data_IF_372931464038
#
_entry.id   IF_372931464038
#
_cell.length_a   1.000
_cell.length_b   1.000
_cell.length_c   1.000
_cell.angle_alpha   90.00
_cell.angle_beta   90.00
_cell.angle_gamma   90.00
#
_symmetry.space_group_name_H-M   'P 1'
#
loop_
_entity.id
_entity.type
_entity.pdbx_description
1 polymer ?
#
# COMPACT_ATOMS: atom_id res chain seq x y z
N UNK A 1 -17.27 0.50 2.75
CA UNK A 1 -16.41 1.82 2.34
C UNK A 1 -16.40 3.30 3.09
N UNK A 2 -16.10 4.28 3.39
CA UNK A 2 -16.29 5.08 4.42
C UNK A 2 -17.25 5.21 5.03
N UNK A 3 -18.19 5.32 4.73
CA UNK A 3 -19.41 6.07 4.48
C UNK A 3 -20.33 4.75 5.43
N UNK A 4 -20.32 3.56 4.99
CA UNK A 4 -20.28 2.62 5.97
C UNK A 4 -20.36 2.57 7.16
N UNK A 5 -18.64 2.59 7.78
CA UNK A 5 -17.87 2.44 8.61
C UNK A 5 -18.28 4.17 9.25
N UNK A 6 -18.37 5.01 8.91
CA UNK A 6 -18.46 6.16 9.67
C UNK A 6 -19.99 5.97 10.27
N UNK A 7 -20.98 5.42 9.31
CA UNK A 7 -21.96 5.43 10.09
C UNK A 7 -22.37 3.92 10.94
N UNK A 8 -21.74 3.28 11.50
CA UNK A 8 -21.87 2.30 11.99
C UNK A 8 -20.83 2.43 13.68
N UNK A 9 -19.84 3.22 13.14
CA UNK A 9 -19.53 3.52 14.56
C UNK A 9 -19.54 4.68 15.02
N UNK A 10 -20.42 6.05 14.58
CA UNK A 10 -21.18 7.06 14.54
C UNK A 10 -20.01 7.69 15.16
N UNK A 11 -18.82 8.17 14.46
CA UNK A 11 -17.77 9.22 14.76
C UNK A 11 -16.94 9.24 13.29
N UNK A 12 -16.72 10.56 12.86
CA UNK A 12 -15.88 11.05 12.21
C UNK A 12 -14.81 10.22 11.94
N UNK A 13 -14.31 9.84 10.50
CA UNK A 13 -13.21 9.32 10.16
C UNK A 13 -11.76 9.97 10.12
N UNK A 14 -10.59 9.38 10.48
CA UNK A 14 -9.64 10.41 10.33
C UNK A 14 -9.47 10.84 9.27
N UNK A 15 -8.76 12.07 8.91
CA UNK A 15 -8.48 12.54 7.57
C UNK A 15 -7.31 12.20 6.90
N UNK A 16 -7.94 11.76 5.54
CA UNK A 16 -6.93 10.46 4.75
C UNK A 16 -7.48 9.37 4.56
N UNK A 17 -8.06 8.84 5.82
CA UNK A 17 -8.98 7.02 5.98
C UNK A 17 -8.90 6.36 4.79
N UNK A 18 -8.48 5.33 4.31
CA UNK A 18 -8.56 4.66 3.32
C UNK A 18 -7.48 5.21 2.06
N UNK A 19 -7.23 6.24 2.06
CA UNK A 19 -6.08 6.61 1.10
C UNK A 19 -4.70 5.91 1.56
N UNK A 20 -3.63 6.00 0.45
CA UNK A 20 -2.47 5.43 0.57
C UNK A 20 -1.67 5.70 1.13
N UNK A 21 -1.41 7.59 1.79
CA UNK A 21 -0.59 8.05 2.34
C UNK A 21 -0.69 7.64 3.91
N UNK A 22 -2.38 7.21 4.62
CA UNK A 22 -2.82 7.23 5.81
C UNK A 22 -2.22 5.65 6.31
N UNK A 23 -2.46 4.74 4.57
CA UNK A 23 -2.37 3.25 5.05
C UNK A 23 -0.96 3.21 5.06
N UNK A 24 0.36 3.64 4.45
CA UNK A 24 1.60 3.34 4.89
C UNK A 24 2.09 4.07 6.50
N UNK A 25 1.28 4.92 6.51
CA UNK A 25 2.13 5.63 8.21
C UNK A 25 1.36 4.54 9.02
N UNK A 26 0.18 4.12 8.85
CA UNK A 26 -0.01 2.79 9.79
C UNK A 26 0.15 1.13 9.59
N UNK A 27 1.44 1.07 9.04
CA UNK A 27 2.12 -0.26 8.30
C UNK A 27 0.95 -0.88 7.67
N UNK A 28 0.37 -0.56 6.75
CA UNK A 28 -0.19 -1.33 6.13
C UNK A 28 0.32 -1.61 4.11
N UNK A 29 0.92 -0.72 3.89
CA UNK A 29 1.70 -0.43 2.82
C UNK A 29 2.94 -0.54 3.01
N UNK A 30 3.53 -0.83 2.56
CA UNK A 30 5.37 -0.80 2.46
C UNK A 30 6.22 0.35 1.66
N UNK A 31 5.31 0.82 0.51
CA UNK A 31 5.23 1.89 -0.25
C UNK A 31 4.36 2.31 -1.54
N UNK A 32 4.32 3.64 -1.47
CA UNK A 32 3.59 4.41 -2.66
C UNK A 32 4.63 4.78 -3.64
N UNK A 33 4.32 4.11 -5.14
CA UNK A 33 4.62 4.59 -6.23
C UNK A 33 4.03 5.37 -7.08
N UNK A 34 5.01 6.64 -7.53
CA UNK A 34 4.17 6.88 -8.55
C UNK A 34 4.13 6.25 -9.99
N UNK A 35 2.81 6.39 -10.59
CA UNK A 35 2.44 6.11 -11.64
C UNK A 35 3.81 5.67 -13.21
N UNK A 36 4.58 6.83 -13.20
CA UNK A 36 5.24 6.79 -14.22
C UNK A 36 6.54 6.16 -13.72
N UNK A 37 6.95 5.57 -12.52
CA UNK A 37 7.38 4.40 -12.44
C UNK A 37 7.51 3.36 -11.85
N UNK A 38 6.16 2.95 -12.08
CA UNK A 38 5.57 1.58 -11.61
C UNK A 38 6.16 0.60 -12.51
N UNK A 39 6.85 0.26 -13.83
CA UNK A 39 7.09 -0.47 -14.28
C UNK A 39 8.64 -0.90 -13.80
N UNK A 40 9.68 -0.21 -13.48
CA UNK A 40 10.78 -0.43 -13.06
C UNK A 40 10.84 -0.84 -11.78
N UNK A 41 9.38 -0.03 -10.70
CA UNK A 41 9.91 -1.16 -9.42
C UNK A 41 9.42 -2.09 -9.13
N UNK A 42 8.61 -2.58 -10.48
CA UNK A 42 8.13 -3.94 -10.65
C UNK A 42 8.91 -4.74 -11.09
N UNK A 43 9.44 -4.20 -12.34
CA UNK A 43 10.78 -5.06 -12.21
C UNK A 43 11.76 -5.69 -11.54
N UNK A 44 11.87 -4.67 -10.21
CA UNK A 44 13.40 -4.34 -9.20
C UNK A 44 12.68 -5.40 -7.77
N UNK A 45 11.54 -5.36 -8.17
CA UNK A 45 10.76 -6.18 -6.94
C UNK A 45 11.02 -7.85 -7.72
N UNK A 46 10.63 -8.42 -8.41
CA UNK A 46 10.62 -9.19 -9.19
C UNK A 46 12.12 -10.10 -9.34
N UNK A 47 13.02 -9.07 -9.77
CA UNK A 47 14.43 -9.41 -10.03
C UNK A 47 14.88 -9.92 -8.70
N UNK A 48 14.36 -9.18 -7.05
CA UNK A 48 14.82 -9.04 -5.98
C UNK A 48 14.29 -10.55 -5.24
N UNK A 49 12.96 -11.01 -5.97
CA UNK A 49 12.79 -11.94 -5.28
C UNK A 49 12.87 -13.59 -6.18
N UNK A 50 13.46 -13.15 -7.36
CA UNK A 50 13.86 -14.40 -8.50
C UNK A 50 15.26 -14.74 -7.68
N UNK A 51 15.98 -13.91 -6.89
CA UNK A 51 17.36 -14.50 -6.48
C UNK A 51 17.42 -15.42 -5.41
N UNK A 52 16.05 -15.54 -4.98
CA UNK A 52 16.09 -16.75 -3.71
C UNK A 52 16.14 -17.77 -4.74
N UNK A 53 15.30 -18.40 -5.99
CA UNK A 53 15.75 -20.05 -6.11
C UNK A 53 17.19 -20.17 -6.59
N UNK A 54 18.08 -19.30 -6.73
CA UNK A 54 19.57 -19.98 -6.72
C UNK A 54 20.08 -20.23 -5.67
N UNK A 55 19.60 -20.30 -4.39
CA UNK A 55 20.30 -20.82 -3.02
C UNK A 55 19.75 -22.30 -2.70
N UNK A 56 20.27 -23.58 -3.45
CA UNK A 56 19.80 -24.40 -3.12
C UNK A 56 20.40 -25.48 -3.74
#
# INVERSE_FOLDING_TARGET
GPRVIKETIKRDLPEGFQRSEFLLDHGFLDFIVHRSILKERIDEMLTLFKMEEKVS
#
